data_IF_037340988797
#
_entry.id   IF_037340988797
#
_cell.length_a   1.000
_cell.length_b   1.000
_cell.length_c   1.000
_cell.angle_alpha   90.00
_cell.angle_beta   90.00
_cell.angle_gamma   90.00
#
_symmetry.space_group_name_H-M   'P 1'
#
loop_
_entity.id
_entity.type
_entity.pdbx_description
1 polymer ?
#
# COMPACT_ATOMS: atom_id res chain seq x y z
N UNK A 1 -1.52 4.40 -31.25
CA UNK A 1 -1.43 5.40 -30.41
C UNK A 1 -2.84 5.49 -29.83
N UNK A 2 -4.09 5.56 -30.38
CA UNK A 2 -5.56 5.85 -29.36
C UNK A 2 -5.60 4.46 -28.58
N UNK A 3 -5.61 3.47 -29.19
CA UNK A 3 -6.21 2.29 -28.40
C UNK A 3 -5.20 2.59 -27.09
N UNK A 4 -3.51 2.75 -26.93
CA UNK A 4 -3.33 2.82 -26.06
C UNK A 4 -3.99 4.16 -24.55
N UNK A 5 -4.46 4.81 -25.52
CA UNK A 5 -4.79 6.16 -24.50
C UNK A 5 -6.16 5.39 -23.92
N UNK A 6 -7.35 4.80 -24.85
CA UNK A 6 -8.01 4.10 -24.49
C UNK A 6 -8.04 3.47 -23.25
N UNK A 7 -7.15 2.34 -23.64
CA UNK A 7 -6.80 1.52 -22.31
C UNK A 7 -6.22 1.92 -21.07
N UNK A 8 -5.47 3.21 -21.10
CA UNK A 8 -5.06 3.76 -19.61
C UNK A 8 -6.49 4.56 -19.68
N UNK A 9 -6.91 5.25 -20.25
CA UNK A 9 -7.93 5.98 -19.90
C UNK A 9 -9.28 5.09 -18.97
N UNK A 10 -9.27 3.92 -19.54
CA UNK A 10 -10.43 2.45 -19.00
C UNK A 10 -9.54 2.53 -17.50
N UNK A 11 -8.53 1.64 -17.24
CA UNK A 11 -7.59 1.55 -16.11
C UNK A 11 -7.82 2.53 -15.34
N UNK A 12 -7.15 3.71 -15.67
CA UNK A 12 -7.02 5.02 -14.45
C UNK A 12 -8.72 5.49 -14.31
N UNK A 13 -9.36 5.74 -14.82
CA UNK A 13 -10.88 6.14 -14.68
C UNK A 13 -12.05 5.11 -14.48
N UNK A 14 -11.84 3.89 -14.30
CA UNK A 14 -12.41 3.15 -14.28
C UNK A 14 -12.19 1.93 -13.08
N UNK A 15 -11.08 1.35 -13.22
CA UNK A 15 -10.24 0.15 -12.48
C UNK A 15 -9.84 0.80 -10.97
N UNK A 16 -8.98 1.89 -11.36
CA UNK A 16 -8.16 2.33 -10.43
C UNK A 16 -8.95 2.88 -9.59
N UNK A 17 -10.16 3.68 -9.58
CA UNK A 17 -11.32 4.09 -8.00
C UNK A 17 -11.87 3.36 -7.74
N UNK A 18 -12.18 2.12 -8.48
CA UNK A 18 -13.24 1.15 -7.58
C UNK A 18 -11.89 0.15 -6.72
N UNK A 19 -10.81 0.16 -6.94
CA UNK A 19 -10.03 -0.75 -6.71
C UNK A 19 -9.82 -0.03 -5.02
N UNK A 20 -9.32 1.40 -5.52
CA UNK A 20 -9.02 2.41 -4.15
C UNK A 20 -10.32 2.72 -3.52
N UNK A 21 -11.15 2.46 -3.72
CA UNK A 21 -12.35 2.60 -2.96
C UNK A 21 -12.27 1.99 -1.48
N UNK A 22 -11.72 0.86 -1.37
CA UNK A 22 -11.60 0.39 0.05
C UNK A 22 -10.75 1.25 0.57
N UNK A 23 -9.85 1.21 -0.08
CA UNK A 23 -7.99 2.16 0.55
C UNK A 23 -8.84 3.54 1.36
N UNK A 24 -10.12 3.75 1.39
CA UNK A 24 -10.18 5.05 2.26
C UNK A 24 -10.62 4.99 3.35
N UNK A 25 -11.09 3.27 3.94
CA UNK A 25 -11.30 2.99 4.95
C UNK A 25 -9.58 2.68 5.57
N UNK A 26 -8.64 2.26 5.24
CA UNK A 26 -7.67 1.85 5.79
C UNK A 26 -6.77 3.74 5.37
N UNK A 27 -6.73 4.30 4.67
CA UNK A 27 -6.37 5.76 4.58
C UNK A 27 -6.47 6.18 6.33
N UNK A 28 -8.47 6.02 6.83
CA UNK A 28 -9.02 7.16 7.38
C UNK A 28 -8.63 6.44 9.02
N UNK A 29 -8.06 5.18 8.95
CA UNK A 29 -7.58 4.62 10.26
C UNK A 29 -5.88 4.64 10.06
N UNK A 30 -5.47 4.77 8.89
CA UNK A 30 -4.09 5.24 9.28
C UNK A 30 -3.79 6.57 9.73
N UNK A 31 -4.75 7.45 9.14
CA UNK A 31 -4.22 8.91 10.02
C UNK A 31 -4.52 8.91 11.47
N UNK A 32 -5.60 7.96 11.83
CA UNK A 32 -5.88 7.83 13.28
C UNK A 32 -5.02 6.92 14.05
N UNK A 33 -3.86 6.70 13.11
CA UNK A 33 -3.21 5.86 14.21
C UNK A 33 -1.55 6.53 14.14
N UNK A 34 -1.21 7.50 13.20
CA UNK A 34 -0.41 8.31 13.47
C UNK A 34 -0.46 8.50 14.77
N UNK A 35 -0.90 9.79 15.90
CA UNK A 35 -0.82 9.88 16.86
C UNK A 35 -0.88 9.21 18.02
N UNK A 36 -1.42 8.07 17.54
CA UNK A 36 -1.47 7.10 18.61
C UNK A 36 -0.54 6.34 19.07
N UNK A 37 0.37 6.24 18.05
CA UNK A 37 1.81 5.26 18.07
C UNK A 37 2.41 6.39 18.17
N UNK A 38 2.65 7.40 18.10
CA UNK A 38 3.96 8.64 18.28
C UNK A 38 3.24 8.72 20.17
N UNK A 39 2.57 8.95 20.69
CA UNK A 39 2.13 9.13 22.19
C UNK A 39 2.68 7.56 22.97
N UNK A 40 2.23 6.48 22.17
CA UNK A 40 2.83 5.37 23.32
C UNK A 40 4.55 5.41 22.94
N UNK A 41 4.81 5.60 21.71
CA UNK A 41 6.10 6.11 21.51
C UNK A 41 6.90 7.26 22.93
N UNK A 42 6.06 8.29 22.49
CA UNK A 42 6.87 9.15 23.81
C UNK A 42 6.26 8.29 25.27
N UNK A 43 5.69 7.98 25.59
CA UNK A 43 5.15 6.83 26.86
C UNK A 43 6.07 5.89 27.10
N UNK A 44 6.87 5.01 26.17
CA UNK A 44 7.88 4.21 26.39
C UNK A 44 7.10 2.40 26.68
N UNK A 45 6.28 2.79 25.76
CA UNK A 45 4.95 1.17 25.74
C UNK A 45 5.38 0.36 24.59
N UNK A 46 6.34 0.31 24.59
CA UNK A 46 6.90 -1.11 23.45
C UNK A 46 6.08 -1.96 22.87
N UNK A 47 6.08 -2.45 24.47
CA UNK A 47 4.59 -4.11 24.50
C UNK A 47 3.46 -3.35 23.64
N UNK A 48 2.98 -2.32 23.78
CA UNK A 48 1.60 -1.89 23.34
C UNK A 48 1.73 -1.41 21.77
N UNK A 49 2.79 -0.60 21.18
CA UNK A 49 3.21 -0.69 20.28
C UNK A 49 3.42 -1.79 19.33
N UNK A 50 3.77 -3.46 19.87
CA UNK A 50 4.22 -4.76 19.27
C UNK A 50 3.06 -5.08 19.05
N UNK A 51 1.75 -4.62 19.92
CA UNK A 51 0.45 -5.19 19.89
C UNK A 51 0.03 -4.49 18.77
N UNK A 52 -0.54 -3.05 19.05
CA UNK A 52 -0.90 -2.64 17.88
C UNK A 52 -0.55 -2.66 16.15
N UNK A 53 0.66 -2.85 16.46
CA UNK A 53 1.19 -3.05 15.16
C UNK A 53 0.94 -4.28 14.52
N UNK A 54 0.69 -6.06 15.37
CA UNK A 54 0.36 -6.56 14.64
C UNK A 54 -1.46 -6.99 14.66
N UNK A 55 -2.08 -5.78 15.16
CA UNK A 55 -3.38 -6.29 15.20
C UNK A 55 -3.79 -5.68 13.72
N UNK A 56 -2.56 -4.68 13.57
CA UNK A 56 -3.00 -3.71 12.13
C UNK A 56 -2.99 -4.54 11.11
N UNK A 57 -1.60 -5.11 11.11
CA UNK A 57 -0.78 -5.78 9.98
C UNK A 57 -2.55 -6.91 10.14
N UNK A 58 -2.61 -7.68 10.58
CA UNK A 58 -3.58 -8.89 10.65
C UNK A 58 -5.24 -8.29 10.31
N UNK A 59 -5.37 -6.99 10.55
CA UNK A 59 -6.74 -6.63 9.95
C UNK A 59 -7.02 -5.78 8.41
N UNK A 60 -5.44 -5.34 7.99
CA UNK A 60 -5.23 -5.32 6.86
C UNK A 60 -5.06 -5.94 5.84
N UNK A 61 -4.48 -7.35 5.77
CA UNK A 61 -4.62 -8.63 5.36
C UNK A 61 -5.70 -9.28 5.30
N UNK A 62 -6.28 -8.89 6.33
CA UNK A 62 -8.09 -9.64 5.96
C UNK A 62 -8.77 -8.31 5.09
N UNK A 63 -8.74 -7.61 5.34
CA UNK A 63 -9.55 -6.63 4.48
C UNK A 63 -8.93 -6.19 2.74
N UNK A 64 -7.49 -6.55 2.70
CA UNK A 64 -7.10 -6.53 1.32
C UNK A 64 -7.35 -8.10 1.26
N UNK A 65 -7.15 -9.28 1.61
CA UNK A 65 -8.13 -10.59 1.28
C UNK A 65 -9.03 -10.81 1.06
N UNK A 66 -10.05 -10.10 1.82
CA UNK A 66 -11.34 -9.79 1.09
C UNK A 66 -11.78 -9.44 0.22
N UNK A 67 -11.73 -8.18 0.16
CA UNK A 67 -11.33 -7.44 -1.36
C UNK A 67 -10.76 -8.32 -2.24
N UNK A 68 -9.81 -8.74 -2.47
CA UNK A 68 -8.75 -9.02 -3.69
C UNK A 68 -9.86 -10.48 -3.80
N UNK A 69 -10.18 -10.98 -3.05
CA UNK A 69 -11.56 -11.88 -3.16
C UNK A 69 -12.48 -11.87 -3.80
N UNK A 70 -13.34 -10.80 -3.77
CA UNK A 70 -14.06 -10.15 -4.05
C UNK A 70 -13.96 -9.60 -5.50
N UNK A 71 -13.11 -8.74 -5.91
CA UNK A 71 -12.52 -8.60 -6.86
C UNK A 71 -11.95 -9.32 -8.02
N UNK A 72 -11.82 -10.24 -7.44
CA UNK A 72 -11.28 -11.99 -8.45
C UNK A 72 -12.57 -12.31 -8.82
N UNK A 73 -13.70 -12.64 -7.96
CA UNK A 73 -14.88 -13.07 -8.39
C UNK A 73 -15.88 -12.32 -8.78
N UNK A 74 -15.91 -11.13 -8.35
CA UNK A 74 -17.20 -9.76 -9.05
C UNK A 74 -16.54 -8.75 -10.09
N UNK A 75 -15.11 -9.15 -10.40
CA UNK A 75 -14.75 -7.82 -10.93
C UNK A 75 -14.82 -7.64 -12.53
N UNK A 76 -14.90 -9.36 -13.67
CA UNK A 76 -16.10 -9.17 -14.53
C UNK A 76 -17.26 -8.58 -14.52
N UNK A 77 -18.20 -8.65 -13.47
CA UNK A 77 -19.74 -8.49 -13.34
C UNK A 77 -19.62 -6.73 -12.94
N UNK A 78 -18.16 -6.57 -11.84
CA UNK A 78 -18.32 -5.23 -11.99
C UNK A 78 -18.00 -4.45 -12.79
N UNK A 79 -16.90 -4.66 -13.61
CA UNK A 79 -16.48 -4.11 -15.47
C UNK A 79 -18.04 -3.92 -16.36
N UNK A 80 -18.35 -4.79 -16.41
CA UNK A 80 -19.89 -5.01 -17.15
C UNK A 80 -20.89 -4.06 -16.88
N UNK A 81 -21.39 -4.29 -15.13
CA UNK A 81 -22.17 -3.45 -14.71
C UNK A 81 -22.47 -2.04 -14.72
N UNK A 82 -20.84 -1.32 -14.24
CA UNK A 82 -21.01 -0.04 -13.31
C UNK A 82 -20.15 0.63 -15.05
N UNK A 83 -19.16 -0.15 -15.66
CA UNK A 83 -18.46 0.57 -16.73
C UNK A 83 -18.67 0.39 -17.98
N UNK A 84 -19.78 -0.58 -18.10
CA UNK A 84 -20.20 -1.26 -19.50
C UNK A 84 -18.95 -2.20 -20.53
N UNK A 85 -17.63 -1.98 -19.71
CA UNK A 85 -16.74 -2.48 -20.62
C UNK A 85 -15.96 -3.75 -19.73
N UNK A 86 -16.12 -4.85 -20.81
CA UNK A 86 -15.17 -5.99 -20.41
C UNK A 86 -14.05 -5.77 -19.85
N UNK A 87 -13.45 -4.91 -20.61
CA UNK A 87 -12.03 -4.56 -20.17
C UNK A 87 -11.18 -4.14 -18.88
N UNK A 88 -12.26 -3.44 -18.25
CA UNK A 88 -12.45 -2.77 -17.44
C UNK A 88 -12.68 -3.97 -15.78
N UNK A 89 -13.26 -5.46 -16.69
CA UNK A 89 -13.45 -5.96 -15.82
C UNK A 89 -11.98 -6.71 -15.83
N UNK A 90 -11.31 -7.12 -16.61
CA UNK A 90 -10.23 -7.26 -16.40
C UNK A 90 -8.90 -6.94 -15.93
N UNK A 91 -9.37 -5.89 -15.76
CA UNK A 91 -8.17 -5.42 -15.06
C UNK A 91 -8.40 -4.88 -13.94
N UNK A 92 -9.87 -4.54 -13.25
CA UNK A 92 -10.34 -5.01 -11.95
C UNK A 92 -9.11 -6.31 -11.30
N UNK A 93 -10.30 -7.18 -12.13
CA UNK A 93 -9.84 -9.07 -11.71
C UNK A 93 -7.71 -8.57 -11.28
N UNK A 94 -7.44 -8.29 -12.26
CA UNK A 94 -5.28 -8.02 -12.42
C UNK A 94 -5.15 -7.42 -11.51
N UNK A 95 -5.60 -6.21 -11.11
CA UNK A 95 -5.21 -5.44 -10.04
C UNK A 95 -5.62 -6.15 -8.34
N UNK A 96 -6.45 -6.88 -8.65
CA UNK A 96 -7.32 -7.60 -7.00
C UNK A 96 -5.97 -8.19 -6.16
N UNK A 97 -4.62 -8.34 -7.19
CA UNK A 97 -3.85 -9.21 -6.30
C UNK A 97 -2.80 -7.93 -5.28
N UNK A 98 -3.39 -6.66 -5.59
CA UNK A 98 -2.20 -5.56 -5.47
C UNK A 98 -3.33 -5.18 -4.31
N UNK A 99 -4.29 -5.17 -3.86
CA UNK A 99 -5.29 -4.77 -2.58
C UNK A 99 -4.37 -5.04 -1.31
N UNK A 100 -4.44 -6.27 -0.82
CA UNK A 100 -3.72 -6.58 0.15
C UNK A 100 -2.24 -5.76 0.51
N UNK A 101 -1.57 -5.59 -0.48
CA UNK A 101 0.24 -4.53 -0.63
C UNK A 101 -0.21 -3.50 -0.65
N UNK A 102 -1.40 -2.72 -1.19
CA UNK A 102 -1.72 -1.34 -1.16
C UNK A 102 -2.60 -0.93 0.26
N UNK A 103 -3.06 -1.57 0.70
CA UNK A 103 -4.03 -1.27 2.27
C UNK A 103 -2.96 -1.62 3.30
N UNK A 104 -2.45 -2.53 3.48
CA UNK A 104 -1.31 -2.73 4.48
C UNK A 104 -0.13 -1.56 4.21
N UNK A 105 0.26 -1.07 3.24
CA UNK A 105 1.39 -0.01 2.81
C UNK A 105 1.32 1.34 3.26
N UNK A 106 -0.26 1.48 2.87
CA UNK A 106 -0.49 2.82 3.55
C UNK A 106 -0.19 3.22 5.12
N UNK A 107 -1.03 2.02 5.68
CA UNK A 107 -1.14 1.82 7.17
C UNK A 107 0.33 1.71 8.06
N UNK A 108 1.26 0.77 6.68
CA UNK A 108 2.47 0.47 7.67
C UNK A 108 3.22 2.10 7.81
N UNK A 109 3.49 2.49 6.41
CA UNK A 109 3.65 3.75 6.17
C UNK A 109 3.38 5.37 7.52
N UNK A 110 2.17 5.05 8.05
CA UNK A 110 1.47 5.75 8.96
C UNK A 110 2.06 5.31 9.99
N UNK A 111 2.37 3.89 10.44
CA UNK A 111 3.14 3.66 11.85
C UNK A 111 4.69 4.02 11.94
N UNK A 112 5.49 3.78 10.67
CA UNK A 112 6.82 3.96 11.11
C UNK A 112 6.72 5.91 10.82
N UNK A 113 5.59 6.55 10.44
CA UNK A 113 5.68 7.91 10.54
C UNK A 113 5.39 8.43 12.07
N UNK A 114 4.60 7.50 12.49
CA UNK A 114 4.44 7.57 14.01
C UNK A 114 5.21 7.32 14.86
N UNK A 115 6.47 6.50 14.72
CA UNK A 115 7.52 5.82 15.11
C UNK A 115 8.57 7.06 15.19
N UNK A 116 8.65 8.05 14.07
CA UNK A 116 9.87 9.28 13.99
C UNK A 116 10.77 8.53 13.17
N UNK A 117 10.05 7.50 11.90
CA UNK A 117 10.86 6.70 10.89
C UNK A 117 10.58 7.43 9.42
N UNK A 118 10.30 8.79 9.24
CA UNK A 118 10.00 9.23 8.02
C UNK A 118 10.93 9.10 7.24
N UNK A 119 11.70 9.22 7.50
CA UNK A 119 13.11 9.33 6.60
C UNK A 119 13.51 7.74 5.55
N UNK A 120 13.40 6.54 6.62
CA UNK A 120 13.20 5.51 5.89
C UNK A 120 12.13 5.51 5.53
N UNK A 121 10.79 5.89 5.49
CA UNK A 121 9.19 6.04 4.76
C UNK A 121 10.13 6.28 3.63
N UNK A 122 10.57 7.79 3.34
CA UNK A 122 10.77 8.38 2.27
C UNK A 122 11.78 7.71 1.42
N UNK A 123 13.16 7.36 1.61
CA UNK A 123 14.22 6.00 1.53
C UNK A 123 12.97 4.62 0.58
N UNK A 124 12.30 4.12 1.45
CA UNK A 124 11.49 2.98 0.56
C UNK A 124 10.44 3.28 -0.17
N UNK A 125 10.06 4.35 -0.24
CA UNK A 125 8.67 4.91 -1.04
C UNK A 125 9.88 5.27 -2.33
N UNK A 126 10.85 5.88 -2.31
CA UNK A 126 11.91 6.21 -3.69
C UNK A 126 12.43 4.90 -4.69
N UNK A 127 12.61 3.90 -3.42
CA UNK A 127 13.07 2.60 -4.32
C UNK A 127 11.61 1.89 -4.75
N UNK A 128 10.69 2.09 -4.25
CA UNK A 128 9.47 1.63 -4.69
C UNK A 128 8.68 2.74 -6.17
N UNK A 129 9.43 3.65 -6.09
CA UNK A 129 9.14 4.89 -7.27
C UNK A 129 10.15 4.48 -9.05
N UNK A 130 11.06 4.03 -7.73
CA UNK A 130 12.16 3.54 -9.10
C UNK A 130 12.45 2.53 -9.84
N UNK A 131 11.58 1.29 -8.75
CA UNK A 131 11.39 -0.55 -9.58
C UNK A 131 10.24 -0.09 -10.43
N UNK A 132 8.73 1.06 -10.12
CA UNK A 132 7.94 1.17 -11.06
C UNK A 132 8.11 1.82 -12.59
N UNK A 133 9.14 2.76 -12.46
CA UNK A 133 10.01 3.89 -13.46
C UNK A 133 10.64 2.61 -14.37
N UNK A 134 11.45 1.55 -13.75
CA UNK A 134 12.03 0.67 -14.41
C UNK A 134 11.42 0.04 -15.43
N UNK A 135 10.12 -0.50 -14.75
CA UNK A 135 8.94 -1.45 -15.43
C UNK A 135 7.84 -0.56 -16.55
N UNK A 136 8.33 0.50 -16.69
CA UNK A 136 7.33 1.22 -17.29
C UNK A 136 8.47 1.47 -18.70
N UNK A 137 9.79 1.41 -18.15
CA UNK A 137 10.68 1.95 -19.59
C UNK A 137 10.98 0.59 -20.42
N UNK A 138 11.49 -0.75 -19.68
CA UNK A 138 11.55 -1.80 -20.21
C UNK A 138 10.53 -2.71 -19.86
N UNK A 139 9.59 -2.64 -19.39
CA UNK A 139 8.30 -3.20 -19.72
C UNK A 139 7.09 -3.36 -20.43
N UNK A 140 6.89 -1.87 -20.21
CA UNK A 140 6.09 -2.14 -21.38
C UNK A 140 6.04 -1.71 -22.95
N UNK A 141 7.71 -1.67 -23.28
CA UNK A 141 8.03 -1.86 -24.90
C UNK A 141 7.23 -3.32 -24.74
N UNK A 142 7.55 -4.11 -24.12
CA UNK A 142 7.05 -5.62 -24.85
C UNK A 142 5.99 -6.24 -24.37
N UNK A 143 5.44 -5.99 -22.93
CA UNK A 143 4.27 -5.92 -22.30
C UNK A 143 2.96 -5.73 -22.69
N UNK A 144 3.06 -4.18 -23.15
CA UNK A 144 2.64 -3.14 -22.77
C UNK A 144 1.65 -2.73 -21.65
N UNK A 145 0.73 -2.78 -21.34
CA UNK A 145 0.09 -2.48 -19.66
C UNK A 145 0.17 -3.74 -18.91
N UNK A 146 0.08 -4.65 -19.15
CA UNK A 146 0.34 -6.21 -18.15
C UNK A 146 1.85 -5.62 -17.60
N UNK A 147 2.75 -4.67 -18.45
CA UNK A 147 4.24 -4.42 -18.18
C UNK A 147 3.72 -3.47 -17.13
N UNK A 148 3.03 -2.46 -17.17
CA UNK A 148 2.95 -1.59 -15.86
C UNK A 148 2.20 -2.06 -14.86
N UNK A 149 0.93 -3.06 -15.03
CA UNK A 149 0.73 -3.90 -13.89
C UNK A 149 1.28 -4.55 -13.09
N UNK A 150 2.60 -5.24 -13.60
CA UNK A 150 3.66 -6.07 -12.93
C UNK A 150 4.30 -4.67 -12.17
N UNK A 151 4.64 -4.11 -12.94
CA UNK A 151 5.37 -2.80 -12.04
C UNK A 151 4.91 -2.10 -10.81
N UNK A 152 3.60 -1.78 -11.07
CA UNK A 152 2.97 -1.80 -9.75
C UNK A 152 3.46 -2.91 -8.43
N UNK A 153 2.18 -3.92 -8.91
CA UNK A 153 2.53 -5.52 -7.92
C UNK A 153 4.01 -5.29 -7.22
N UNK A 154 4.86 -5.12 -8.15
CA UNK A 154 6.32 -5.29 -7.71
C UNK A 154 7.26 -4.15 -6.85
N UNK A 155 6.38 -2.76 -7.36
CA UNK A 155 6.71 -1.55 -6.71
C UNK A 155 5.83 -1.72 -5.02
N UNK A 156 4.67 -2.58 -5.03
CA UNK A 156 4.19 -2.57 -3.58
C UNK A 156 5.02 -3.50 -3.10
N UNK A 157 5.29 -4.69 -3.35
CA UNK A 157 5.81 -5.80 -2.88
C UNK A 157 6.83 -5.29 -2.48
N UNK A 158 8.01 -5.07 -3.01
CA UNK A 158 8.71 -4.08 -1.86
C UNK A 158 9.05 -3.42 -1.35
N UNK A 159 8.12 -2.40 -1.54
CA UNK A 159 7.62 -1.43 -0.53
C UNK A 159 7.26 -2.36 0.93
N UNK A 160 6.41 -3.28 1.22
CA UNK A 160 5.76 -4.13 1.45
C UNK A 160 6.72 -4.43 2.54
N UNK A 161 7.87 -5.07 2.05
CA UNK A 161 8.92 -6.12 2.65
C UNK A 161 10.29 -5.11 3.09
N UNK A 162 10.32 -3.62 2.36
CA UNK A 162 10.96 -2.87 3.11
C UNK A 162 10.61 -2.31 4.56
N UNK A 163 9.14 -1.72 4.35
CA UNK A 163 8.46 -1.13 6.37
C UNK A 163 8.70 -2.47 7.16
N UNK A 164 8.38 -3.30 6.51
CA UNK A 164 8.18 -4.80 7.20
C UNK A 164 9.43 -4.84 8.22
N UNK A 165 10.41 -5.01 6.99
CA UNK A 165 11.97 -4.31 7.77
C UNK A 165 12.59 -3.72 8.66
N UNK A 166 11.82 -2.63 8.54
CA UNK A 166 12.42 -1.41 8.96
C UNK A 166 11.67 -1.55 10.43
N UNK A 167 10.84 -2.17 10.84
CA UNK A 167 9.53 -2.67 12.03
C UNK A 167 10.33 -3.47 12.93
N UNK A 168 10.71 -4.52 12.12
CA UNK A 168 11.45 -5.53 12.74
C UNK A 168 12.51 -5.19 13.45
N UNK A 169 13.85 -4.83 12.79
CA UNK A 169 15.10 -4.20 13.42
C UNK A 169 14.28 -3.34 14.67
N UNK A 170 14.51 -4.11 15.73
CA UNK A 170 14.97 -3.97 17.01
C UNK A 170 15.67 -2.77 17.79
N UNK A 171 16.19 -2.17 17.14
CA UNK A 171 16.98 -0.54 17.32
C UNK A 171 15.87 0.46 17.61
N UNK A 172 15.10 0.42 18.55
CA UNK A 172 14.56 1.35 19.10
C UNK A 172 15.77 2.06 20.01
N UNK A 173 16.76 3.01 19.01
CA UNK A 173 17.28 3.86 20.17
C UNK A 173 16.30 4.52 21.40
N UNK A 174 16.31 4.42 22.84
CA UNK A 174 15.98 4.95 23.40
C UNK A 174 16.83 6.27 23.54
N UNK A 175 15.91 6.79 23.32
CA UNK A 175 16.70 8.78 23.38
C UNK A 175 16.48 8.42 25.18
N UNK A 176 16.98 8.44 25.86
CA UNK A 176 17.39 8.74 27.15
C UNK A 176 17.88 10.55 27.38
N UNK A 177 16.40 10.99 26.84
CA UNK A 177 16.45 12.75 27.84
C UNK A 177 17.45 12.57 29.01
N UNK A 178 18.36 12.97 28.96
CA UNK A 178 19.00 12.97 30.10
C UNK A 178 17.88 14.30 31.25
N UNK A 179 17.20 13.80 32.14
CA UNK A 179 17.16 14.66 33.49
C UNK A 179 18.18 15.02 34.26
N UNK A 180 18.92 15.27 33.23
CA UNK A 180 19.93 16.01 34.43
C UNK A 180 20.41 17.50 33.47
N UNK A 181 19.93 18.47 34.48
CA UNK A 181 19.79 20.04 34.01
C UNK A 181 19.05 20.63 35.08
N UNK A 182 19.30 20.93 36.54
CA UNK A 182 18.75 21.60 37.51
C UNK A 182 17.67 21.27 38.38
#
# INVERSE_FOLDING_TARGET
>A
SRDALSIYGIFTGMALPLILFPATVTNSAAVMLLPSITELQTLGYQKRIQYVISQIFRYCLLLGGVCMILFLFLGEFLGNFLFHSQTAGIYIQTMAYICPFLYLNTTLTSVLNGLGKSTACLVHSVVSICIRVSFVLFAIPSFGIRGYLYGILCGELVLTVLHVYALSEKHFPYRHSDKNGL
#
